data_IF_061340208244
#
_entry.id   IF_061340208244
#
_cell.length_a   1.000
_cell.length_b   1.000
_cell.length_c   1.000
_cell.angle_alpha   90.00
_cell.angle_beta   90.00
_cell.angle_gamma   90.00
#
_symmetry.space_group_name_H-M   'P 1'
#
loop_
_entity.id
_entity.type
_entity.pdbx_description
1 polymer ?
#
# COMPACT_ATOMS: atom_id res chain seq x y z
N UNK A 1 11.21 12.23 14.01
CA UNK A 1 9.58 12.90 13.68
C UNK A 1 9.61 14.00 12.80
N UNK A 2 10.81 14.43 12.81
CA UNK A 2 10.56 15.88 11.79
C UNK A 2 10.84 15.57 10.59
N UNK A 3 11.71 15.06 10.41
CA UNK A 3 12.17 14.24 8.63
C UNK A 3 11.57 13.50 7.87
N UNK A 4 10.60 12.81 8.90
CA UNK A 4 9.30 11.85 7.73
C UNK A 4 8.59 12.88 7.68
N UNK A 5 7.93 13.86 8.32
CA UNK A 5 6.92 15.14 7.70
C UNK A 5 7.45 15.43 6.82
N UNK A 6 8.52 16.25 6.55
CA UNK A 6 9.42 16.74 5.63
C UNK A 6 8.58 16.19 4.24
N UNK A 7 9.19 14.79 4.55
CA UNK A 7 9.40 13.42 3.12
C UNK A 7 7.92 13.56 3.04
N UNK A 8 6.65 13.15 3.79
CA UNK A 8 5.79 13.40 3.67
C UNK A 8 4.98 14.17 2.54
N UNK A 9 5.11 15.74 3.09
CA UNK A 9 4.87 16.86 2.64
C UNK A 9 5.82 17.04 1.18
N UNK A 10 7.09 16.76 0.69
CA UNK A 10 7.37 16.68 -0.23
C UNK A 10 6.93 16.04 -0.99
N UNK A 11 6.61 14.65 -1.05
CA UNK A 11 5.61 13.77 -1.55
C UNK A 11 4.18 14.57 -1.98
N UNK A 12 3.51 15.05 -1.04
CA UNK A 12 2.39 15.72 -1.17
C UNK A 12 2.66 16.99 -2.54
N UNK A 13 3.60 17.55 -2.22
CA UNK A 13 3.81 18.85 -2.88
C UNK A 13 4.22 18.42 -4.41
N UNK A 14 5.22 17.67 -4.42
CA UNK A 14 5.84 17.01 -5.76
C UNK A 14 4.24 16.14 -6.55
N UNK A 15 3.57 15.38 -5.96
CA UNK A 15 2.57 14.88 -6.58
C UNK A 15 1.30 15.94 -6.98
N UNK A 16 1.40 17.22 -6.14
CA UNK A 16 0.14 17.60 -6.38
C UNK A 16 1.02 18.88 -7.45
N UNK A 17 2.00 18.88 -7.63
CA UNK A 17 3.01 19.87 -8.64
C UNK A 17 2.75 19.43 -10.46
N UNK A 18 2.64 17.80 -10.22
CA UNK A 18 2.73 17.01 -11.56
C UNK A 18 1.52 16.82 -11.79
N UNK A 19 0.68 16.55 -10.80
CA UNK A 19 -1.36 16.93 -10.84
C UNK A 19 -1.77 18.20 -11.68
N UNK A 20 -1.06 19.31 -11.10
CA UNK A 20 -1.32 20.60 -11.94
C UNK A 20 -0.64 20.77 -13.17
N UNK A 21 0.64 20.19 -13.59
CA UNK A 21 1.32 20.03 -14.82
C UNK A 21 0.25 19.27 -15.90
N UNK A 22 -0.35 18.24 -15.14
CA UNK A 22 -0.62 17.89 -16.38
C UNK A 22 -2.36 17.47 -16.50
N UNK A 23 -2.97 18.84 -15.24
CA UNK A 23 -4.13 19.33 -16.40
C UNK A 23 -3.70 20.37 -17.20
N UNK A 24 -2.87 21.29 -17.24
CA UNK A 24 -2.50 21.92 -18.66
C UNK A 24 -1.42 21.14 -19.80
N UNK A 25 -1.30 19.71 -19.42
CA UNK A 25 -0.46 19.50 -20.65
C UNK A 25 -1.32 18.23 -21.12
N UNK A 26 -2.18 17.81 -20.88
CA UNK A 26 -2.85 16.25 -20.54
C UNK A 26 -1.53 15.57 -20.87
N UNK A 27 -0.31 15.48 -20.45
CA UNK A 27 0.63 14.40 -20.36
C UNK A 27 0.64 13.37 -19.49
N UNK A 28 -0.36 12.07 -19.58
CA UNK A 28 -0.09 11.40 -18.94
C UNK A 28 1.04 10.52 -17.81
N UNK A 29 2.40 10.81 -19.00
CA UNK A 29 3.76 10.50 -18.07
C UNK A 29 3.80 10.96 -16.60
N UNK A 30 3.21 12.59 -16.85
CA UNK A 30 3.08 13.40 -15.75
C UNK A 30 2.25 12.84 -14.55
N UNK A 31 1.79 11.89 -14.70
CA UNK A 31 0.23 11.10 -13.91
C UNK A 31 0.93 10.50 -12.95
N UNK A 32 2.04 9.18 -14.01
CA UNK A 32 2.21 8.20 -13.76
C UNK A 32 3.74 9.00 -12.59
N UNK A 33 4.48 9.39 -13.24
CA UNK A 33 5.35 10.25 -12.52
C UNK A 33 4.95 10.48 -11.14
N UNK A 34 3.86 10.74 -10.77
CA UNK A 34 4.17 11.51 -9.58
C UNK A 34 3.21 10.43 -8.64
N UNK A 35 2.91 9.00 -9.11
CA UNK A 35 2.67 7.76 -8.61
C UNK A 35 3.98 6.78 -8.24
N UNK A 36 4.91 7.00 -9.21
CA UNK A 36 6.72 6.68 -9.25
C UNK A 36 7.12 6.82 -7.56
N UNK A 37 6.87 8.25 -7.32
CA UNK A 37 7.75 9.05 -6.40
C UNK A 37 7.05 8.58 -5.09
N UNK A 38 6.56 7.10 -4.97
CA UNK A 38 6.20 6.42 -3.55
C UNK A 38 7.48 5.54 -3.68
N UNK A 39 8.58 5.21 -4.53
CA UNK A 39 9.08 3.93 -4.48
C UNK A 39 10.11 4.62 -3.42
N UNK A 40 11.06 5.62 -4.03
CA UNK A 40 12.06 6.51 -3.22
C UNK A 40 11.76 6.74 -1.94
N UNK A 41 10.24 7.30 -1.44
CA UNK A 41 10.06 7.05 -0.18
C UNK A 41 9.71 6.10 0.22
N UNK A 42 9.18 5.23 -0.27
CA UNK A 42 9.23 3.80 0.21
C UNK A 42 10.51 3.12 1.07
N UNK A 43 11.63 3.13 -0.24
CA UNK A 43 12.57 2.90 0.59
C UNK A 43 13.37 4.13 1.61
N UNK A 44 13.22 4.92 1.69
CA UNK A 44 13.06 5.97 2.42
C UNK A 44 13.14 5.47 3.88
N UNK A 45 11.78 5.39 4.08
CA UNK A 45 11.05 5.31 5.67
C UNK A 45 11.57 3.81 5.65
N UNK A 46 11.31 2.91 4.83
CA UNK A 46 11.61 1.19 5.84
C UNK A 46 13.27 1.13 6.00
N UNK A 47 13.98 1.77 5.42
CA UNK A 47 14.85 1.73 5.66
C UNK A 47 15.54 2.45 7.41
N UNK A 48 14.77 3.62 7.17
CA UNK A 48 14.86 4.15 8.76
C UNK A 48 13.95 3.78 9.37
N UNK A 49 12.71 3.55 9.55
CA UNK A 49 11.96 2.53 10.82
C UNK A 49 12.30 1.04 10.98
N UNK A 50 12.60 -0.05 9.91
CA UNK A 50 13.22 -1.14 10.03
C UNK A 50 14.47 -1.19 9.60
N UNK A 51 15.39 -0.86 9.27
CA UNK A 51 16.48 -0.81 8.93
C UNK A 51 16.39 -1.53 7.56
N UNK A 52 17.75 -1.06 7.08
CA UNK A 52 18.29 -1.85 6.05
C UNK A 52 17.91 -3.27 5.23
N UNK A 53 18.30 -4.16 5.95
CA UNK A 53 18.27 -5.58 6.45
C UNK A 53 16.93 -6.18 6.11
N UNK A 54 16.00 -5.47 6.72
CA UNK A 54 14.78 -5.67 6.50
C UNK A 54 14.18 -5.53 5.04
N UNK A 55 14.01 -4.23 4.79
CA UNK A 55 13.92 -3.31 3.56
C UNK A 55 14.90 -4.00 2.40
N UNK A 56 15.85 -4.42 2.06
CA UNK A 56 16.48 -5.51 1.32
C UNK A 56 15.33 -6.57 0.85
N UNK A 57 15.13 -7.50 2.08
CA UNK A 57 15.09 -8.92 2.28
C UNK A 57 13.05 -8.54 1.51
N UNK A 58 12.63 -7.56 2.50
CA UNK A 58 11.18 -7.17 1.85
C UNK A 58 10.99 -6.81 0.46
N UNK A 59 12.00 -5.93 -0.21
CA UNK A 59 11.77 -5.59 -1.94
C UNK A 59 12.45 -6.34 -2.52
N UNK A 60 13.46 -7.44 -2.19
CA UNK A 60 13.55 -8.69 -2.87
C UNK A 60 12.57 -9.64 -3.28
N UNK A 61 12.01 -10.35 -1.82
CA UNK A 61 10.64 -10.72 -2.22
C UNK A 61 9.64 -10.24 -2.49
N UNK A 62 9.16 -9.46 -2.25
CA UNK A 62 8.09 -8.65 -2.46
C UNK A 62 8.26 -8.76 -4.37
N UNK A 63 9.43 -7.85 -4.77
CA UNK A 63 9.62 -7.66 -6.36
C UNK A 63 9.46 -8.61 -7.16
N UNK A 64 10.16 -10.16 -6.70
CA UNK A 64 10.59 -11.14 -7.40
C UNK A 64 8.84 -11.71 -7.71
N UNK A 65 8.21 -11.82 -6.35
CA UNK A 65 6.89 -12.54 -6.68
C UNK A 65 5.76 -11.85 -7.18
N UNK A 66 6.02 -10.54 -6.92
CA UNK A 66 4.99 -9.67 -7.97
C UNK A 66 5.01 -9.69 -9.47
N UNK A 67 6.58 -9.88 -9.76
CA UNK A 67 6.76 -10.12 -11.05
C UNK A 67 6.77 -11.19 -11.76
N UNK A 68 6.94 -12.76 -11.11
CA UNK A 68 6.05 -13.83 -10.92
C UNK A 68 4.89 -13.66 -11.83
N UNK A 69 3.81 -12.69 -10.40
CA UNK A 69 2.41 -13.20 -10.31
C UNK A 69 2.07 -12.04 -11.52
N UNK A 70 2.36 -10.82 -12.06
CA UNK A 70 2.38 -10.27 -13.23
C UNK A 70 2.50 -10.75 -14.36
N UNK A 71 3.68 -11.71 -14.52
CA UNK A 71 3.77 -12.15 -15.69
C UNK A 71 2.86 -13.66 -15.73
N UNK A 72 2.45 -14.23 -14.92
CA UNK A 72 1.30 -15.20 -14.91
C UNK A 72 0.20 -14.51 -14.99
N UNK A 73 -0.02 -13.48 -14.26
CA UNK A 73 -1.40 -12.49 -15.14
C UNK A 73 -1.80 -12.21 -16.63
N UNK A 74 -0.81 -11.65 -16.52
CA UNK A 74 -0.50 -11.09 -18.36
C UNK A 74 -0.74 -12.26 -19.25
N UNK A 75 0.07 -13.17 -18.87
CA UNK A 75 0.01 -14.45 -20.21
C UNK A 75 -1.34 -15.46 -20.15
N UNK A 76 -1.81 -15.86 -19.10
CA UNK A 76 -2.77 -16.07 -18.53
C UNK A 76 -4.10 -16.11 -18.37
N UNK A 77 -3.70 -14.45 -18.32
CA UNK A 77 -5.41 -13.80 -17.38
C UNK A 77 -5.90 -14.04 -15.89
N UNK A 78 -4.77 -15.23 -15.54
CA UNK A 78 -4.85 -15.39 -13.81
C UNK A 78 -4.12 -14.41 -13.49
N UNK A 79 -4.36 -14.39 -12.29
CA UNK A 79 -5.63 -13.99 -10.80
C UNK A 79 -6.87 -13.25 -11.48
N UNK A 80 -6.12 -12.26 -11.95
CA UNK A 80 -6.83 -10.62 -12.42
C UNK A 80 -7.85 -10.66 -13.46
N UNK A 81 -7.71 -11.23 -14.79
CA UNK A 81 -8.61 -11.25 -15.80
C UNK A 81 -7.68 -10.80 -17.33
N UNK A 82 -7.88 -11.25 -18.24
CA UNK A 82 -6.96 -10.81 -19.40
C UNK A 82 -7.04 -8.95 -19.68
N UNK A 83 -5.49 -9.16 -19.53
CA UNK A 83 -5.08 -7.44 -19.42
C UNK A 83 -4.24 -7.50 -20.70
N UNK A 84 -3.28 -6.00 -21.25
CA UNK A 84 -2.39 -5.64 -21.76
C UNK A 84 -1.76 -4.28 -21.43
N UNK A 85 -0.89 -4.03 -21.68
CA UNK A 85 0.14 -3.11 -20.80
C UNK A 85 0.06 -2.32 -22.14
N UNK A 86 0.27 -0.63 -21.90
CA UNK A 86 0.79 0.19 -22.99
C UNK A 86 2.30 0.56 -22.65
N UNK A 87 2.88 1.49 -23.72
CA UNK A 87 3.99 1.67 -24.05
C UNK A 87 4.46 2.92 -22.59
N UNK A 88 3.35 3.16 -21.99
CA UNK A 88 3.41 4.91 -20.93
C UNK A 88 4.51 4.25 -19.96
N UNK A 89 4.58 2.86 -19.93
CA UNK A 89 4.45 2.30 -18.30
C UNK A 89 6.30 2.41 -18.41
N UNK A 90 6.80 2.59 -19.48
CA UNK A 90 8.32 2.34 -19.67
C UNK A 90 8.97 0.94 -19.79
N UNK A 91 10.09 0.24 -19.85
CA UNK A 91 10.60 -0.26 -20.09
C UNK A 91 9.88 -1.73 -19.70
N UNK A 92 10.00 -2.52 -19.86
CA UNK A 92 9.21 -4.30 -19.73
C UNK A 92 10.15 -5.38 -19.81
N UNK A 93 10.15 -6.34 -19.21
CA UNK A 93 10.77 -7.73 -19.14
C UNK A 93 9.70 -8.45 -19.23
N UNK A 94 10.03 -9.51 -20.55
CA UNK A 94 8.37 -10.09 -20.94
C UNK A 94 7.29 -9.73 -20.66
N UNK A 95 7.43 -8.50 -21.44
CA UNK A 95 5.81 -7.83 -21.64
C UNK A 95 5.45 -7.37 -20.20
N UNK A 96 6.10 -7.54 -19.04
CA UNK A 96 5.79 -6.40 -17.76
C UNK A 96 6.71 -5.58 -17.70
N UNK A 97 5.83 -4.39 -17.60
CA UNK A 97 6.62 -2.93 -17.05
C UNK A 97 7.69 -3.21 -15.96
N UNK A 98 8.93 -2.78 -15.58
CA UNK A 98 9.99 -2.89 -14.52
C UNK A 98 8.88 -1.69 -13.49
N UNK A 99 8.53 -1.56 -14.13
CA UNK A 99 7.83 0.14 -12.80
C UNK A 99 7.02 -0.83 -11.95
N UNK A 100 6.24 -1.38 -12.76
CA UNK A 100 4.99 -2.46 -11.49
C UNK A 100 5.28 -2.84 -10.31
N UNK A 101 5.87 -4.00 -10.37
CA UNK A 101 6.64 -4.86 -9.34
C UNK A 101 7.62 -3.87 -8.35
N UNK A 102 8.23 -2.41 -8.60
CA UNK A 102 8.54 -1.85 -7.49
C UNK A 102 7.16 -1.17 -6.90
N UNK A 103 6.17 -0.87 -7.57
CA UNK A 103 4.98 -0.18 -7.28
C UNK A 103 4.27 -1.18 -6.17
N UNK A 104 3.99 -2.26 -6.54
CA UNK A 104 3.37 -3.58 -5.92
C UNK A 104 4.43 -3.37 -4.23
N UNK A 105 5.73 -3.87 -4.52
CA UNK A 105 6.57 -3.32 -3.36
C UNK A 105 6.14 -2.60 -2.22
N UNK A 106 6.30 -1.28 -2.57
CA UNK A 106 5.75 0.03 -2.47
C UNK A 106 4.19 0.08 -1.60
N UNK A 107 3.43 -0.59 -2.24
CA UNK A 107 2.17 -0.49 -1.98
C UNK A 107 1.75 -1.52 -0.96
N UNK A 108 2.67 -3.00 -0.82
CA UNK A 108 2.22 -3.48 -0.06
C UNK A 108 3.13 -3.49 1.68
N UNK A 109 4.44 -2.38 1.33
CA UNK A 109 4.82 -2.07 2.51
C UNK A 109 4.27 -1.29 3.49
N UNK A 110 3.55 -0.14 2.67
CA UNK A 110 2.59 0.74 3.30
C UNK A 110 1.41 0.02 4.01
N UNK A 111 0.71 -0.75 3.15
CA UNK A 111 -0.10 -1.38 3.46
C UNK A 111 0.12 -2.36 4.62
N UNK A 112 1.33 -3.11 5.02
CA UNK A 112 1.49 -4.16 5.74
C UNK A 112 1.50 -2.98 7.12
N UNK A 113 2.41 -1.96 6.88
CA UNK A 113 3.07 -0.92 8.20
C UNK A 113 1.39 -0.33 8.99
N UNK A 114 0.61 -0.03 8.33
CA UNK A 114 -0.35 0.48 8.22
C UNK A 114 -1.38 -0.74 9.25
N UNK A 115 -1.25 -1.95 8.82
CA UNK A 115 -2.33 -2.81 8.72
C UNK A 115 -1.65 -3.45 10.93
N UNK A 116 -0.10 -3.41 10.87
CA UNK A 116 0.73 -3.85 11.58
C UNK A 116 1.02 -5.34 11.41
N UNK A 117 1.55 -5.65 9.96
CA UNK A 117 1.97 -6.63 9.23
C UNK A 117 0.77 -7.66 9.67
N UNK A 118 -0.26 -7.47 10.16
CA UNK A 118 -1.51 -8.39 9.93
C UNK A 118 -1.80 -8.76 8.60
N UNK A 119 -1.72 -10.25 8.25
CA UNK A 119 -1.70 -10.76 6.49
C UNK A 119 -3.22 -10.54 6.20
N UNK A 120 -3.91 -10.59 6.63
CA UNK A 120 -5.86 -10.46 5.99
C UNK A 120 -5.80 -9.07 6.11
N UNK A 121 -5.49 -8.55 6.92
CA UNK A 121 -5.86 -6.60 7.11
C UNK A 121 -5.07 -6.14 6.02
N UNK A 122 -3.53 -5.87 6.00
CA UNK A 122 -2.78 -6.22 5.06
C UNK A 122 -3.25 -6.10 3.69
N UNK A 123 -3.37 -7.27 3.27
CA UNK A 123 -4.15 -7.78 1.68
C UNK A 123 -5.22 -6.97 1.50
N UNK A 124 -6.00 -6.86 2.50
CA UNK A 124 -7.10 -5.90 2.48
C UNK A 124 -7.37 -4.61 2.02
N UNK A 125 -6.21 -4.00 2.68
CA UNK A 125 -5.57 -2.60 2.43
C UNK A 125 -4.91 -2.61 0.88
N UNK A 126 -4.63 -3.61 0.26
CA UNK A 126 -3.92 -3.66 -0.64
C UNK A 126 -4.79 -3.52 -1.84
N UNK A 127 -6.40 -4.82 -1.88
CA UNK A 127 -7.41 -4.41 -2.68
C UNK A 127 -7.69 -2.68 -2.65
N UNK A 128 -8.15 -2.26 -1.06
CA UNK A 128 -8.90 -1.03 -1.22
C UNK A 128 -7.49 0.02 -2.21
N UNK A 129 -6.37 -0.15 -2.23
CA UNK A 129 -5.95 0.76 -3.24
C UNK A 129 -6.53 0.55 -4.57
N UNK A 130 -6.13 -0.91 -4.94
CA UNK A 130 -6.55 -1.47 -6.34
C UNK A 130 -7.73 -1.05 -6.57
N UNK A 131 -8.70 -1.16 -6.33
CA UNK A 131 -10.29 -0.21 -6.07
C UNK A 131 -10.35 1.75 -6.13
N UNK A 132 -9.26 1.94 -5.95
CA UNK A 132 -9.37 3.25 -6.07
C UNK A 132 -8.61 3.24 -6.97
N UNK A 133 -7.26 2.91 -7.71
CA UNK A 133 -6.72 3.42 -8.86
C UNK A 133 -7.12 2.65 -10.17
N UNK A 134 -7.65 1.56 -9.96
CA UNK A 134 -7.57 0.61 -11.00
C UNK A 134 -8.62 1.32 -12.41
N UNK A 135 -9.91 1.99 -12.03
CA UNK A 135 -10.56 2.31 -12.56
C UNK A 135 -10.11 3.78 -13.03
N UNK A 136 -9.15 4.52 -12.98
CA UNK A 136 -7.95 5.12 -13.62
C UNK A 136 -7.55 4.92 -14.27
N UNK A 137 -6.64 3.75 -13.89
CA UNK A 137 -5.22 3.31 -14.52
C UNK A 137 -5.29 2.45 -15.47
N UNK A 138 -6.73 1.47 -16.03
CA UNK A 138 -7.00 0.95 -16.79
C UNK A 138 -7.94 1.78 -18.21
N UNK A 139 -7.84 3.16 -18.24
CA UNK A 139 -8.42 3.78 -19.08
C UNK A 139 -6.96 4.17 -20.00
N UNK A 140 -5.67 4.06 -19.21
CA UNK A 140 -4.04 4.79 -20.28
C UNK A 140 -3.26 3.57 -19.80
N UNK A 141 -3.13 2.95 -18.81
CA UNK A 141 -1.56 2.17 -18.90
C UNK A 141 -1.82 0.80 -18.69
N UNK A 142 -3.38 0.25 -19.42
CA UNK A 142 -3.07 -0.83 -19.11
C UNK A 142 -4.86 -1.20 -20.09
N UNK A 143 -5.41 -2.10 -20.71
CA UNK A 143 -6.70 -2.32 -20.85
C UNK A 143 -7.15 -3.33 -20.91
N UNK A 144 -8.52 -4.02 -20.20
CA UNK A 144 -8.36 -4.90 -20.25
C UNK A 144 -9.80 -5.19 -20.94
N UNK A 145 -9.17 -6.99 -21.86
CA UNK A 145 -9.94 -7.59 -22.53
C UNK A 145 -11.52 -7.33 -22.76
N UNK A 146 -11.95 -8.13 -21.29
CA UNK A 146 -13.27 -8.09 -21.05
C UNK A 146 -13.78 -6.93 -20.10
N UNK A 147 -14.30 -5.77 -20.24
CA UNK A 147 -14.32 -4.81 -19.45
C UNK A 147 -15.63 -5.37 -18.09
N UNK A 148 -14.90 -4.76 -16.95
CA UNK A 148 -15.84 -5.82 -15.39
C UNK A 148 -16.86 -4.40 -15.20
N UNK A 149 -17.65 -4.75 -14.21
CA UNK A 149 -18.73 -3.63 -13.74
C UNK A 149 -18.77 -2.97 -13.11
N UNK A 150 -17.36 -3.04 -11.91
CA UNK A 150 -16.72 -1.69 -11.71
C UNK A 150 -15.46 -0.91 -12.12
N UNK A 151 -16.40 0.37 -12.96
CA UNK A 151 -16.10 1.34 -13.90
C UNK A 151 -15.21 0.58 -15.09
N UNK A 152 -14.92 -0.50 -15.43
CA UNK A 152 -14.49 -1.07 -16.28
C UNK A 152 -13.72 -2.24 -15.85
N UNK A 153 -13.37 -2.29 -14.25
CA UNK A 153 -12.39 -3.31 -13.81
C UNK A 153 -12.89 -4.14 -13.55
N UNK A 154 -12.49 -5.60 -14.22
CA UNK A 154 -13.08 -7.15 -13.54
C UNK A 154 -13.33 -7.54 -12.67
N UNK A 155 -14.21 -7.95 -11.85
CA UNK A 155 -14.45 -8.37 -10.60
C UNK A 155 -13.12 -9.27 -9.96
N UNK A 156 -12.81 -10.02 -11.19
CA UNK A 156 -11.59 -11.44 -10.84
C UNK A 156 -10.51 -10.22 -10.49
N UNK A 157 -9.63 -8.97 -11.58
CA UNK A 157 -9.00 -8.22 -10.41
C UNK A 157 -8.58 -7.63 -9.05
N UNK A 158 -9.59 -7.53 -8.46
CA UNK A 158 -9.89 -7.33 -6.78
C UNK A 158 -9.06 -8.76 -6.07
N UNK A 159 -10.22 -9.75 -6.58
CA UNK A 159 -9.75 -11.05 -5.90
C UNK A 159 -8.77 -11.36 -6.36
N UNK A 160 -7.64 -11.02 -7.49
CA UNK A 160 -6.46 -10.94 -7.94
C UNK A 160 -5.51 -10.66 -6.47
N UNK A 161 -5.76 -9.09 -6.61
CA UNK A 161 -4.70 -8.73 -5.66
C UNK A 161 -5.09 -8.82 -4.59
N UNK A 162 -5.85 -9.15 -4.24
CA UNK A 162 -6.21 -9.78 -2.42
C UNK A 162 -5.27 -10.80 -2.21
N UNK A 163 -5.53 -11.74 -3.28
CA UNK A 163 -5.71 -13.44 -3.14
C UNK A 163 -3.89 -12.80 -3.49
N UNK A 164 -3.17 -12.65 -4.24
CA UNK A 164 -1.47 -11.98 -4.61
C UNK A 164 -1.42 -11.30 -3.52
N UNK A 165 -1.55 -10.49 -2.99
CA UNK A 165 -1.38 -10.05 -1.67
C UNK A 165 -1.42 -10.74 -0.33
N UNK A 166 -1.92 -11.48 -0.52
CA UNK A 166 -2.21 -12.34 0.88
C UNK A 166 -1.14 -13.57 0.79
N UNK A 167 -0.70 -14.29 -0.50
CA UNK A 167 0.88 -15.14 -0.99
C UNK A 167 1.73 -14.28 -1.14
N UNK A 168 1.68 -13.08 -1.24
CA UNK A 168 2.96 -12.42 -1.39
C UNK A 168 3.43 -12.45 0.66
N UNK A 169 2.46 -11.48 1.33
CA UNK A 169 2.53 -11.97 3.03
C UNK A 169 3.11 -12.52 3.26
N UNK A 170 2.40 -13.66 2.80
CA UNK A 170 2.15 -15.14 3.61
C UNK A 170 3.69 -15.52 3.66
N UNK A 171 4.61 -15.74 2.51
CA UNK A 171 5.97 -15.73 1.75
C UNK A 171 7.21 -15.02 2.63
N UNK A 172 6.81 -13.47 2.75
CA UNK A 172 7.27 -12.50 3.33
C UNK A 172 7.02 -12.54 4.82
N UNK A 173 6.58 -13.06 5.57
CA UNK A 173 6.56 -14.08 7.21
C UNK A 173 7.13 -15.01 7.23
N UNK A 174 8.04 -15.55 6.02
CA UNK A 174 9.12 -16.49 5.77
C UNK A 174 10.56 -16.26 6.20
N UNK A 175 10.74 -14.50 5.85
CA UNK A 175 12.30 -14.02 5.34
C UNK A 175 12.22 -12.80 6.26
N UNK A 176 11.34 -12.22 6.77
CA UNK A 176 11.44 -11.12 7.19
C UNK A 176 10.97 -11.03 9.16
N UNK A 177 11.44 -10.34 9.94
CA UNK A 177 10.58 -10.68 11.54
C UNK A 177 9.71 -9.99 11.25
N UNK A 178 8.68 -10.54 12.24
CA UNK A 178 7.67 -10.15 12.78
C UNK A 178 7.72 -8.87 13.95
N UNK A 179 7.76 -7.65 13.34
CA UNK A 179 7.96 -6.90 13.89
C UNK A 179 6.54 -5.96 14.00
N UNK A 180 5.39 -6.22 14.91
CA UNK A 180 4.25 -5.72 14.87
C UNK A 180 4.19 -4.14 15.63
N UNK A 181 5.56 -3.16 15.61
CA UNK A 181 5.14 -2.08 15.74
C UNK A 181 4.24 -1.27 15.27
N UNK A 182 3.76 -0.34 15.49
CA UNK A 182 2.69 0.17 15.02
C UNK A 182 3.43 1.76 14.22
N UNK A 183 3.26 2.25 13.07
CA UNK A 183 4.08 3.53 12.74
C UNK A 183 2.46 4.33 12.53
N UNK A 184 2.45 5.15 13.06
CA UNK A 184 1.60 6.52 12.68
C UNK A 184 1.56 6.84 11.59
N UNK A 185 2.71 6.81 11.82
CA UNK A 185 3.58 7.96 9.90
C UNK A 185 3.10 6.69 8.85
N UNK A 186 3.23 5.48 9.30
CA UNK A 186 2.60 4.81 7.65
C UNK A 186 0.83 4.56 8.06
N UNK A 187 0.75 4.61 8.80
CA UNK A 187 -0.81 4.63 8.78
C UNK A 187 -1.07 6.09 7.92
N UNK A 188 -0.92 7.09 8.41
CA UNK A 188 -1.12 8.60 7.57
C UNK A 188 -0.67 8.52 6.17
N UNK A 189 0.73 7.73 6.23
CA UNK A 189 0.72 7.80 4.55
C UNK A 189 0.22 6.87 3.68
N UNK A 190 -0.34 5.63 4.00
CA UNK A 190 -1.34 5.04 3.56
C UNK A 190 -2.48 5.33 2.66
N UNK A 191 -2.85 6.32 4.28
CA UNK A 191 -4.44 7.32 3.99
C UNK A 191 -3.82 8.19 3.04
N UNK A 192 -3.14 9.04 3.25
CA UNK A 192 -2.50 9.85 2.05
C UNK A 192 -2.80 9.40 0.17
N UNK A 193 -1.73 8.18 0.71
CA UNK A 193 -1.87 7.38 -0.78
C UNK A 193 -3.21 7.71 -1.23
N UNK A 194 -3.73 6.68 -0.46
CA UNK A 194 -5.37 7.04 -1.03
C UNK A 194 -6.31 8.34 -1.34
N UNK A 195 -6.09 9.00 -0.72
CA UNK A 195 -6.72 10.05 -1.03
C UNK A 195 -6.13 10.73 -1.50
N UNK A 196 -4.94 10.82 -2.44
CA UNK A 196 -3.96 11.38 -3.27
C UNK A 196 -5.01 10.75 -4.95
N UNK A 197 -5.06 9.80 -4.69
CA UNK A 197 -5.77 8.72 -5.51
C UNK A 197 -7.06 9.50 -5.79
N UNK A 198 -7.94 9.75 -4.97
CA UNK A 198 -9.44 10.29 -5.34
C UNK A 198 -9.17 11.41 -5.43
N UNK A 199 -8.42 12.76 -5.54
CA UNK A 199 -8.07 13.41 -5.93
C UNK A 199 -7.88 13.65 -7.56
N UNK A 200 -7.11 12.44 -8.03
CA UNK A 200 -6.42 12.23 -9.37
C UNK A 200 -7.92 11.84 -9.68
N UNK A 201 -8.41 11.50 -9.44
CA UNK A 201 -10.00 10.41 -9.93
C UNK A 201 -10.84 12.05 -10.02
N UNK A 202 -10.92 12.58 -9.30
CA UNK A 202 -11.48 13.85 -9.75
C UNK A 202 -11.12 15.12 -10.64
N UNK A 203 -10.33 15.05 -10.72
CA UNK A 203 -8.92 15.42 -11.86
C UNK A 203 -9.59 14.79 -13.01
N UNK A 204 -9.33 13.86 -13.55
CA UNK A 204 -9.64 13.22 -14.76
C UNK A 204 -11.88 12.68 -14.79
N UNK A 205 -12.50 13.18 -13.81
CA UNK A 205 -13.54 13.16 -14.00
C UNK A 205 -14.18 11.88 -13.74
N UNK A 206 -13.36 11.26 -13.22
CA UNK A 206 -13.85 10.00 -12.11
C UNK A 206 -14.76 9.99 -11.02
N UNK A 207 -15.53 11.04 -10.96
CA UNK A 207 -16.02 10.89 -9.11
C UNK A 207 -16.72 10.11 -8.73
N UNK A 208 -17.49 8.97 -8.84
CA UNK A 208 -18.25 7.91 -8.03
C UNK A 208 -16.96 6.92 -7.59
N UNK A 209 -16.10 6.89 -8.16
CA UNK A 209 -15.02 5.31 -7.71
C UNK A 209 -14.27 7.30 -6.76
N UNK A 210 -14.42 7.97 -7.14
CA UNK A 210 -13.49 9.19 -5.93
C UNK A 210 -14.23 9.66 -4.47
N UNK A 211 -15.15 9.08 -4.87
CA UNK A 211 -16.30 9.04 -3.23
C UNK A 211 -16.24 7.88 -3.32
N UNK A 212 -16.45 6.68 -3.36
CA UNK A 212 -16.63 5.59 -3.06
C UNK A 212 -14.83 5.62 -2.06
N UNK A 213 -13.70 5.46 -2.18
CA UNK A 213 -12.68 5.32 -2.39
C UNK A 213 -12.66 6.43 -1.45
N UNK A 214 -13.01 7.60 -1.07
CA UNK A 214 -12.89 8.18 0.53
C UNK A 214 -13.64 8.23 1.03
N UNK A 215 -14.73 7.33 0.92
CA UNK A 215 -15.31 6.70 2.28
C UNK A 215 -14.69 5.40 2.76
N UNK A 216 -13.89 4.74 1.92
CA UNK A 216 -13.25 3.41 2.13
C UNK A 216 -12.21 3.67 3.09
N UNK A 217 -11.47 4.58 2.53
CA UNK A 217 -10.04 5.40 3.11
C UNK A 217 -10.34 6.05 5.08
N UNK A 218 -11.34 6.69 4.89
CA UNK A 218 -12.11 7.74 5.74
C UNK A 218 -12.53 6.41 6.68
N UNK A 219 -12.88 5.41 6.72
CA UNK A 219 -13.33 4.26 7.30
C UNK A 219 -12.12 3.42 7.82
N UNK A 220 -11.22 2.99 7.03
CA UNK A 220 -10.22 2.37 7.36
C UNK A 220 -9.10 3.10 7.96
N UNK A 221 -9.31 4.27 8.02
CA UNK A 221 -8.63 5.10 8.89
C UNK A 221 -8.41 5.05 10.75
N UNK A 222 -10.18 5.35 10.70
CA UNK A 222 -10.59 5.28 11.38
C UNK A 222 -10.55 4.00 12.59
N UNK A 223 -10.82 3.22 11.58
CA UNK A 223 -10.99 1.35 12.20
C UNK A 223 -9.47 1.43 12.91
N UNK A 224 -8.35 1.61 11.85
CA UNK A 224 -7.08 1.06 12.17
C UNK A 224 -6.82 1.71 13.73
N UNK A 225 -6.67 3.61 13.58
CA UNK A 225 -6.50 4.41 14.34
C UNK A 225 -7.49 3.60 15.86
N UNK A 226 -8.16 3.52 15.63
CA UNK A 226 -9.30 2.59 16.79
C UNK A 226 -8.77 1.69 17.39
N UNK A 227 -8.39 0.74 16.17
CA UNK A 227 -8.15 -0.43 17.11
C UNK A 227 -6.54 -0.44 17.32
N UNK A 228 -5.36 0.34 16.76
CA UNK A 228 -4.10 0.62 17.46
C UNK A 228 -4.33 1.39 19.15
N UNK A 229 -5.10 2.32 19.80
CA UNK A 229 -5.42 2.78 20.28
C UNK A 229 -5.99 1.71 21.66
N UNK A 230 -7.09 0.56 21.16
CA UNK A 230 -7.63 -0.18 22.17
C UNK A 230 -5.76 -1.05 22.30
N UNK A 231 -5.27 -1.47 21.67
CA UNK A 231 -3.82 -2.08 21.61
C UNK A 231 -2.77 -1.30 22.68
N UNK A 232 -2.86 -0.80 22.25
CA UNK A 232 -1.62 0.50 23.25
C UNK A 232 -2.51 0.46 24.43
N UNK A 233 -4.01 0.66 24.87
CA UNK A 233 -4.39 0.85 26.12
C UNK A 233 -4.76 -0.78 27.16
N UNK A 234 -4.69 -1.50 26.24
CA UNK A 234 -4.45 -3.31 26.33
C UNK A 234 -3.08 -3.57 27.19
N UNK A 235 -2.38 -2.96 26.35
CA UNK A 235 -0.35 -3.44 26.65
C UNK A 235 -0.06 -2.08 28.48
N UNK A 236 -0.40 -1.61 28.10
CA UNK A 236 0.02 -0.37 29.01
C UNK A 236 -0.95 -0.96 31.05
N UNK A 237 -2.22 -1.50 30.42
CA UNK A 237 -3.14 -2.21 31.90
C UNK A 237 -2.43 -3.93 31.78
N UNK A 238 -1.56 -4.40 30.97
CA UNK A 238 -0.59 -5.28 30.80
C UNK A 238 0.24 -5.18 31.70
N UNK A 239 0.61 -4.28 31.55
CA UNK A 239 3.09 -3.91 31.82
C UNK A 239 2.46 -3.05 33.36
N UNK A 240 1.44 -2.19 33.60
CA UNK A 240 0.89 -2.17 35.16
C UNK A 240 0.58 -2.92 35.87
N UNK A 241 -0.05 -3.71 35.57
CA UNK A 241 -0.63 -5.36 36.27
C UNK A 241 0.62 -6.03 36.40
N UNK A 242 1.75 -6.41 35.55
CA UNK A 242 3.08 -7.00 36.19
C UNK A 242 3.78 -6.09 36.59
N UNK A 243 3.85 -4.73 37.20
CA UNK A 243 4.36 -4.19 37.88
C UNK A 243 3.97 -5.00 39.12
N UNK A 244 2.79 -3.99 39.98
CA UNK A 244 1.80 -4.72 40.81
C UNK A 244 2.30 -6.01 41.03
N UNK A 245 2.05 -7.56 40.66
CA UNK A 245 2.92 -8.59 40.98
C UNK A 245 4.26 -8.91 41.41
N UNK A 246 4.69 -7.72 40.85
CA UNK A 246 6.75 -7.90 40.85
C UNK A 246 6.01 -7.60 42.53
N UNK A 247 5.79 -6.31 42.78
CA UNK A 247 5.97 -5.25 43.93
C UNK A 247 5.78 -6.31 45.39
N UNK A 248 3.92 -7.17 45.06
CA UNK A 248 3.19 -7.89 45.75
C UNK A 248 4.62 -8.87 46.49
N UNK A 249 5.17 -9.67 45.12
CA UNK A 249 6.35 -10.46 45.61
C UNK A 249 7.66 -10.23 46.42
N UNK A 250 7.90 -8.71 45.96
CA UNK A 250 8.79 -8.55 46.85
C UNK A 250 8.59 -8.18 48.40
N UNK A 251 7.60 -7.41 48.30
CA UNK A 251 6.48 -7.49 49.67
C UNK A 251 6.13 -8.60 50.89
N UNK A 252 6.31 -9.49 50.02
CA UNK A 252 5.99 -11.29 50.81
C UNK A 252 7.77 -11.83 50.84
N UNK A 253 8.55 -11.27 50.14
CA UNK A 253 9.66 -12.09 50.68
C UNK A 253 10.63 -11.32 51.25
N UNK A 254 10.07 -10.11 52.11
CA UNK A 254 10.71 -9.49 52.67
C UNK A 254 10.28 -9.13 54.18
N UNK A 255 9.11 -10.23 54.57
CA UNK A 255 8.41 -11.08 55.93
C UNK A 255 9.20 -12.52 56.05
#
# INVERSE_FOLDING_TARGET
MKTEWVIAYSYLIFGSAMLVAYLFTHNYELSVAAELIFIPFYFYHSIKFKGFKYTEKFFSVSYILAFIIEFIGLHTGFPFGRYTYTAILGPELFGVPVAIPFLWSSLLYFSSIAARERLFTSSLLMLFLDMSFDPRFSRHLWHWAVPGIYFGVPLSNFFGWFGASLLIFAVLLLFTEKNSSFSINGLIFYTLLGYFQCVEDVVVGIYIPAVISSIIFTLTFLFLLNMNYKNSVEQQHSFIGRIKKTIFKMEKSAK
#
